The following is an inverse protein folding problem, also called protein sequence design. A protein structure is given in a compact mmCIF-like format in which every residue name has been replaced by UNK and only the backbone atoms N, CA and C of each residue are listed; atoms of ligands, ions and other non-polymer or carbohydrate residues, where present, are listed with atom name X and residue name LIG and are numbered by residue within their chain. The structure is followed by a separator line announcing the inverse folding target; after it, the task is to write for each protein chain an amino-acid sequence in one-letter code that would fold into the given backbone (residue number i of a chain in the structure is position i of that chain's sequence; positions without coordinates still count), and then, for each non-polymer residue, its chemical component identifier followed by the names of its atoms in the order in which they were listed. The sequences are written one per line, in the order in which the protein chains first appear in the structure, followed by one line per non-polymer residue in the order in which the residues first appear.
data_IF_964238094761
#
_entry.id   IF_964238094761
#
_cell.length_a   1.000
_cell.length_b   1.000
_cell.length_c   1.000
_cell.angle_alpha   90.00
_cell.angle_beta   90.00
_cell.angle_gamma   90.00
#
_symmetry.space_group_name_H-M   'P 1'
#
loop_
_entity.id
_entity.type
_entity.pdbx_description
1 polymer ?
#
# COMPACT_ATOMS: atom_id res chain seq x y z
N UNK A 1 -29.66 -3.61 9.02
CA UNK A 1 -29.45 -2.86 7.61
C UNK A 1 -30.20 -3.49 6.85
N UNK A 2 -31.30 -3.38 5.89
CA UNK A 2 -31.61 -3.66 4.87
C UNK A 2 -30.90 -3.12 3.70
N UNK A 3 -30.07 -3.82 3.02
CA UNK A 3 -28.69 -3.69 2.38
C UNK A 3 -29.63 -4.08 0.67
N UNK A 4 -30.94 -4.42 0.56
CA UNK A 4 -31.57 -4.39 -0.90
C UNK A 4 -32.29 -3.04 -1.14
N UNK A 5 -32.23 -2.37 -0.09
CA UNK A 5 -33.06 -0.94 -0.15
C UNK A 5 -32.30 0.29 -0.18
N UNK A 6 -32.33 1.36 -0.80
CA UNK A 6 -31.31 2.85 -0.64
C UNK A 6 -31.50 3.37 0.96
N UNK A 7 -30.56 4.46 0.79
CA UNK A 7 -30.01 5.14 1.60
C UNK A 7 -31.36 5.32 2.22
N UNK A 8 -32.23 5.32 3.86
CA UNK A 8 -32.23 6.61 4.62
C UNK A 8 -31.96 7.59 5.01
N UNK A 9 -32.37 8.50 5.17
CA UNK A 9 -31.84 9.92 5.28
C UNK A 9 -30.55 9.94 6.73
N UNK A 10 -31.06 8.95 7.76
CA UNK A 10 -30.43 8.51 9.03
C UNK A 10 -29.08 7.99 8.35
N UNK A 11 -29.25 6.86 7.67
CA UNK A 11 -27.92 6.37 6.63
C UNK A 11 -27.09 7.22 6.24
N UNK A 12 -27.76 7.84 5.29
CA UNK A 12 -27.03 8.98 4.41
C UNK A 12 -26.12 9.85 5.37
N UNK A 13 -26.90 10.79 6.61
CA UNK A 13 -26.12 11.47 7.42
C UNK A 13 -25.15 11.12 8.15
N UNK A 14 -25.64 9.87 8.53
CA UNK A 14 -24.45 8.86 8.98
C UNK A 14 -23.18 8.99 8.50
N UNK A 15 -23.44 8.37 7.29
CA UNK A 15 -21.97 8.31 6.01
C UNK A 15 -21.28 9.23 5.77
N UNK A 16 -22.09 10.32 5.77
CA UNK A 16 -21.37 12.20 5.41
C UNK A 16 -20.65 12.20 6.97
N UNK A 17 -21.34 12.29 8.04
CA UNK A 17 -20.78 12.30 9.11
C UNK A 17 -19.62 11.97 9.34
N UNK A 18 -19.38 10.29 9.11
CA UNK A 18 -17.99 9.59 9.19
C UNK A 18 -17.21 10.35 8.43
N UNK A 19 -17.41 10.22 6.67
CA UNK A 19 -16.31 10.97 6.27
C UNK A 19 -15.73 12.56 6.92
N UNK A 20 -16.74 13.46 7.49
CA UNK A 20 -16.36 14.55 7.82
C UNK A 20 -15.49 14.07 9.01
N UNK A 21 -15.58 13.40 9.82
CA UNK A 21 -14.98 12.53 10.95
C UNK A 21 -13.36 12.45 10.81
N UNK A 22 -13.80 12.00 9.15
CA UNK A 22 -11.65 11.45 9.15
C UNK A 22 -11.34 12.18 8.02
N UNK A 23 -12.01 13.45 7.23
CA UNK A 23 -11.32 14.08 6.01
C UNK A 23 -11.36 15.56 6.42
N UNK A 24 -12.44 15.86 7.37
CA UNK A 24 -12.86 17.37 7.89
C UNK A 24 -14.07 18.07 6.84
N UNK A 25 -15.15 18.17 7.50
CA UNK A 25 -16.17 19.03 7.64
C UNK A 25 -16.17 19.56 5.78
N UNK A 26 -16.59 18.87 5.17
CA UNK A 26 -17.53 19.32 3.46
C UNK A 26 -16.20 19.12 2.38
N UNK A 27 -15.45 18.45 3.04
CA UNK A 27 -14.15 17.49 2.44
C UNK A 27 -15.14 16.09 1.39
N UNK A 28 -15.83 15.75 1.75
CA UNK A 28 -16.63 14.21 0.41
C UNK A 28 -16.82 14.73 -0.76
N UNK A 29 -17.18 16.03 -0.76
CA UNK A 29 -17.57 16.25 -2.45
C UNK A 29 -16.11 16.90 -2.70
N UNK A 30 -15.45 17.07 -2.48
CA UNK A 30 -14.06 17.54 -3.00
C UNK A 30 -13.17 16.32 -3.29
N UNK A 31 -13.19 15.36 -2.31
CA UNK A 31 -11.97 14.33 -2.68
C UNK A 31 -12.92 13.03 -2.80
N UNK A 32 -14.32 12.60 -2.80
CA UNK A 32 -14.84 11.40 -3.06
C UNK A 32 -16.13 11.68 -3.71
N UNK A 33 -16.41 12.63 -4.79
CA UNK A 33 -17.04 13.26 -5.66
C UNK A 33 -17.88 12.27 -6.34
N UNK A 34 -17.41 10.99 -6.03
CA UNK A 34 -18.44 9.62 -6.98
C UNK A 34 -19.54 9.58 -6.14
N UNK A 35 -19.06 9.62 -4.80
CA UNK A 35 -20.29 9.18 -3.32
C UNK A 35 -21.29 9.75 -3.22
N UNK A 36 -21.28 11.23 -3.51
CA UNK A 36 -22.47 12.07 -3.56
C UNK A 36 -23.30 12.15 -4.91
N UNK A 37 -22.13 11.73 -6.27
CA UNK A 37 -22.73 11.76 -7.45
C UNK A 37 -23.81 10.36 -7.02
N UNK A 38 -22.90 9.11 -6.65
CA UNK A 38 -24.48 7.69 -6.72
C UNK A 38 -25.02 7.98 -5.92
N UNK A 39 -25.15 8.76 -4.97
CA UNK A 39 -26.29 8.95 -3.83
C UNK A 39 -27.53 9.69 -4.62
N UNK A 40 -27.31 10.43 -5.61
CA UNK A 40 -27.83 10.91 -6.09
C UNK A 40 -28.79 9.99 -7.11
N UNK A 41 -27.84 9.19 -7.70
CA UNK A 41 -28.33 8.36 -9.29
C UNK A 41 -28.85 7.39 -9.22
N UNK A 42 -27.92 6.35 -7.64
CA UNK A 42 -28.49 4.92 -7.87
C UNK A 42 -27.87 5.10 -6.24
N UNK A 43 -28.54 5.24 -5.05
CA UNK A 43 -28.15 5.05 -4.00
C UNK A 43 -28.31 4.26 -3.21
N UNK A 44 -28.86 3.14 -3.90
CA UNK A 44 -29.23 1.42 -3.07
C UNK A 44 -28.15 0.50 -3.76
N UNK A 45 -27.49 1.25 -5.15
CA UNK A 45 -25.93 0.82 -5.51
C UNK A 45 -24.54 1.14 -4.83
N UNK A 46 -24.85 2.80 -4.52
CA UNK A 46 -24.20 2.68 -3.66
C UNK A 46 -24.13 2.38 -2.09
N UNK A 47 -24.84 2.07 -1.55
CA UNK A 47 -25.07 1.25 -0.52
C UNK A 47 -24.86 0.41 -0.33
N UNK A 48 -24.90 -0.28 -1.66
CA UNK A 48 -24.18 -2.03 -1.61
C UNK A 48 -22.74 -1.82 -1.97
N UNK A 49 -22.04 -1.33 -2.49
CA UNK A 49 -21.05 -0.76 -2.68
C UNK A 49 -20.18 -0.11 -1.50
N UNK A 50 -20.64 0.39 -0.17
CA UNK A 50 -20.69 0.72 1.03
C UNK A 50 -20.31 -0.64 1.77
N UNK A 51 -21.64 -1.27 1.79
CA UNK A 51 -21.64 -3.07 2.20
C UNK A 51 -20.38 -3.36 2.28
N UNK A 52 -19.64 -3.56 0.95
CA UNK A 52 -18.65 -4.15 1.08
C UNK A 52 -17.41 -3.78 1.02
N UNK A 53 -17.53 -2.29 0.96
CA UNK A 53 -16.18 -1.36 1.24
C UNK A 53 -16.25 -1.62 2.84
N UNK A 54 -17.32 -1.49 3.63
CA UNK A 54 -17.09 -1.55 4.91
C UNK A 54 -16.65 -2.97 5.42
N UNK A 55 -17.33 -4.10 4.94
CA UNK A 55 -16.72 -5.62 4.94
C UNK A 55 -15.12 -6.08 5.03
N UNK A 56 -14.76 -5.66 3.80
CA UNK A 56 -13.33 -5.57 3.20
C UNK A 56 -12.56 -4.89 4.24
N UNK A 57 -12.55 -3.82 4.16
CA UNK A 57 -11.76 -2.70 5.34
C UNK A 57 -11.47 -3.07 7.01
N UNK A 58 -12.90 -3.55 7.19
CA UNK A 58 -12.69 -3.77 8.51
C UNK A 58 -12.65 -5.39 8.74
N UNK A 59 -12.18 -6.13 8.03
CA UNK A 59 -11.76 -7.13 7.92
C UNK A 59 -13.27 -8.09 8.57
N UNK A 60 -13.91 -8.04 8.46
CA UNK A 60 -15.68 -9.00 9.22
C UNK A 60 -15.81 -9.99 8.90
N UNK A 61 -16.03 -10.82 9.31
CA UNK A 61 -15.79 -11.88 8.93
C UNK A 61 -14.41 -13.37 9.12
N UNK A 62 -13.12 -12.27 8.96
CA UNK A 62 -12.28 -13.10 9.82
C UNK A 62 -11.86 -13.17 10.84
N UNK A 63 -11.12 -14.52 11.14
CA UNK A 63 -10.67 -14.75 12.63
C UNK A 63 -9.66 -13.85 12.74
N UNK A 64 -8.86 -12.83 12.34
CA UNK A 64 -7.55 -12.00 12.58
C UNK A 64 -7.31 -11.20 11.41
N UNK A 65 -8.73 -10.34 11.09
CA UNK A 65 -9.00 -9.22 10.70
C UNK A 65 -7.92 -8.24 10.80
N UNK A 66 -7.20 -6.95 10.46
CA UNK A 66 -6.71 -6.14 10.47
C UNK A 66 -7.58 -4.85 10.60
N UNK A 67 -7.37 -3.84 11.84
CA UNK A 67 -8.19 -2.54 11.98
C UNK A 67 -8.06 -1.99 10.41
N UNK A 68 -9.29 -0.94 10.50
CA UNK A 68 -8.93 -0.20 9.50
C UNK A 68 -9.79 1.45 10.43
N UNK A 69 -9.57 2.18 9.55
CA UNK A 69 -8.04 2.80 9.09
C UNK A 69 -7.14 2.55 10.46
N UNK A 70 -5.98 2.58 10.35
CA UNK A 70 -5.01 2.26 9.22
C UNK A 70 -4.33 1.70 8.04
N UNK A 71 -4.98 0.55 7.93
CA UNK A 71 -3.74 -0.14 7.68
C UNK A 71 -4.58 -0.22 6.27
N UNK A 72 -5.63 -0.24 5.74
CA UNK A 72 -6.19 -0.78 4.33
C UNK A 72 -6.05 0.66 3.99
N UNK A 73 -6.67 1.98 4.57
CA UNK A 73 -6.46 3.17 3.62
C UNK A 73 -4.87 3.34 3.64
N UNK A 74 -3.60 3.06 4.16
CA UNK A 74 -2.96 3.60 4.09
C UNK A 74 -1.71 2.44 3.01
N UNK A 75 -2.62 1.50 2.61
CA UNK A 75 -1.79 0.94 1.67
C UNK A 75 -2.67 1.15 0.24
N UNK A 76 -3.95 1.45 0.51
CA UNK A 76 -4.29 2.36 -1.06
C UNK A 76 -3.52 3.87 -1.29
N UNK A 77 -2.96 4.39 0.10
CA UNK A 77 -2.39 5.88 0.06
C UNK A 77 -1.17 5.81 -0.50
N UNK A 78 -0.52 4.21 -0.50
CA UNK A 78 0.61 4.07 -1.52
C UNK A 78 0.24 3.68 -2.90
N UNK A 79 -0.40 2.49 -3.36
CA UNK A 79 -1.39 2.19 -4.43
C UNK A 79 -1.85 4.02 -5.26
N UNK A 80 -2.32 4.87 -4.66
CA UNK A 80 -3.17 6.29 -4.97
C UNK A 80 -1.66 6.94 -5.67
N UNK A 81 -0.25 6.91 -4.52
CA UNK A 81 0.50 7.47 -5.05
C UNK A 81 0.89 6.80 -6.18
N UNK A 82 1.13 5.76 -6.57
CA UNK A 82 1.67 4.99 -7.81
C UNK A 82 0.79 5.34 -9.28
N UNK A 83 -0.09 5.09 -8.98
CA UNK A 83 -1.17 5.29 -10.03
C UNK A 83 -1.31 7.02 -10.33
N UNK A 84 -0.71 7.93 -9.25
CA UNK A 84 -1.17 9.28 -9.64
C UNK A 84 -2.26 9.69 -9.42
N UNK A 85 -3.30 9.11 -8.79
CA UNK A 85 -4.86 9.59 -8.21
C UNK A 85 -4.52 10.57 -7.24
N UNK A 86 -5.12 12.07 -7.64
CA UNK A 86 -4.82 12.94 -6.90
C UNK A 86 -5.73 12.90 -5.55
N UNK A 87 -6.86 13.04 -6.07
CA UNK A 87 -7.89 12.84 -4.95
C UNK A 87 -7.58 11.81 -3.84
N UNK A 88 -7.09 10.47 -3.78
CA UNK A 88 -6.92 9.70 -3.08
C UNK A 88 -5.61 9.96 -2.71
N UNK A 89 -4.82 10.02 -3.06
CA UNK A 89 -3.62 11.02 -2.29
C UNK A 89 -3.79 12.24 -1.31
N UNK A 90 -4.68 12.99 -1.25
CA UNK A 90 -5.27 13.68 -0.76
C UNK A 90 -5.60 13.30 0.70
N UNK A 91 -6.98 12.12 0.25
CA UNK A 91 -7.63 11.32 0.89
C UNK A 91 -6.40 10.53 1.83
N UNK A 92 -5.49 10.13 1.88
CA UNK A 92 -4.84 9.16 2.99
C UNK A 92 -3.67 9.95 3.31
N UNK A 93 -3.42 11.10 3.11
CA UNK A 93 -2.86 12.05 3.64
C UNK A 93 -3.70 12.77 4.98
N UNK A 94 -4.89 13.05 4.50
CA UNK A 94 -5.72 13.94 5.72
C UNK A 94 -6.17 12.72 6.33
N UNK A 95 -6.68 11.51 6.46
CA UNK A 95 -6.51 10.66 7.15
C UNK A 95 -5.03 10.34 8.26
N UNK A 96 -4.43 10.18 7.56
CA UNK A 96 -2.72 9.76 8.02
C UNK A 96 -2.89 10.99 9.18
N UNK A 97 -3.01 12.08 8.78
CA UNK A 97 -2.66 13.51 9.87
C UNK A 97 -3.75 13.44 10.84
N UNK A 98 -5.20 13.03 11.07
CA UNK A 98 -5.90 13.31 11.31
C UNK A 98 -6.28 12.02 12.66
N UNK A 99 -5.90 10.56 12.39
CA UNK A 99 -5.25 9.60 13.37
C UNK A 99 -4.05 9.83 13.60
N UNK A 100 -3.42 10.64 13.93
CA UNK A 100 -2.23 10.93 14.63
C UNK A 100 -1.08 10.22 13.90
N UNK A 101 -1.28 10.22 12.99
CA UNK A 101 0.26 9.53 11.97
C UNK A 101 1.47 10.63 11.82
N UNK A 102 2.24 10.30 11.97
CA UNK A 102 3.83 11.24 12.01
C UNK A 102 4.16 11.92 10.51
N UNK A 103 4.65 12.38 9.97
CA UNK A 103 5.63 12.91 8.83
C UNK A 103 5.93 12.06 8.47
N UNK A 104 7.73 11.37 9.42
CA UNK A 104 7.90 10.22 8.81
C UNK A 104 7.59 9.06 8.33
N UNK A 105 6.10 8.42 8.63
CA UNK A 105 5.75 7.60 8.39
C UNK A 105 4.89 7.83 7.02
N UNK A 106 4.64 9.23 6.67
CA UNK A 106 3.94 9.36 5.76
C UNK A 106 4.79 9.69 4.44
N UNK A 107 6.17 10.19 4.67
CA UNK A 107 7.66 10.01 4.04
C UNK A 107 8.08 8.78 3.50
N UNK A 108 7.75 7.88 4.69
CA UNK A 108 8.05 6.25 4.39
C UNK A 108 7.31 5.70 3.22
N UNK A 109 5.60 6.00 3.53
CA UNK A 109 4.82 5.99 2.36
C UNK A 109 5.40 6.16 0.92
N UNK A 110 5.55 7.82 1.01
CA UNK A 110 5.76 8.50 -0.57
C UNK A 110 6.85 8.07 -1.25
N UNK A 111 8.06 7.46 -0.55
CA UNK A 111 9.51 7.30 -0.73
C UNK A 111 9.24 5.84 -1.46
N UNK A 112 8.38 4.71 -0.85
CA UNK A 112 8.02 3.48 -1.18
C UNK A 112 7.20 3.43 -2.36
N UNK A 113 6.01 4.50 -2.81
CA UNK A 113 5.30 4.74 -3.87
C UNK A 113 6.12 5.38 -4.64
N UNK A 114 7.32 5.88 -4.58
CA UNK A 114 8.34 6.89 -5.57
C UNK A 114 8.27 5.28 -6.44
N UNK A 115 9.37 4.39 -5.66
CA UNK A 115 9.87 2.93 -5.76
C UNK A 115 9.13 2.46 -7.22
N UNK A 116 8.00 3.02 -6.96
CA UNK A 116 6.86 1.61 -7.84
C UNK A 116 6.15 2.88 -9.05
N UNK A 117 5.93 4.02 -8.50
CA UNK A 117 5.16 5.15 -9.92
C UNK A 117 5.76 5.63 -10.64
N UNK A 118 6.78 5.23 -11.08
CA UNK A 118 7.92 5.96 -12.43
C UNK A 118 7.34 7.69 -11.96
N UNK A 119 8.09 8.18 -13.31
CA UNK A 119 7.45 9.78 -13.21
C UNK A 119 6.34 10.58 -13.08
N UNK A 120 5.47 9.63 -13.65
CA UNK A 120 4.09 10.04 -13.88
C UNK A 120 3.28 10.06 -12.28
N UNK A 121 3.72 9.01 -10.98
CA UNK A 121 2.75 9.49 -9.88
C UNK A 121 3.72 10.23 -9.06
N UNK A 122 5.23 10.55 -9.24
CA UNK A 122 6.25 11.38 -8.92
C UNK A 122 5.52 13.03 -8.92
N UNK A 123 5.10 13.24 -10.10
CA UNK A 123 4.66 14.72 -10.52
C UNK A 123 3.44 14.93 -9.73
N UNK A 124 2.79 13.99 -10.31
CA UNK A 124 1.39 14.32 -8.96
C UNK A 124 1.92 14.19 -7.78
N UNK A 125 2.23 13.55 -6.79
CA UNK A 125 2.34 13.42 -5.34
C UNK A 125 3.13 14.77 -5.32
N UNK A 126 4.08 15.19 -6.02
CA UNK A 126 4.80 16.40 -5.02
C UNK A 126 3.90 17.66 -5.40
N UNK A 127 2.83 17.69 -6.50
CA UNK A 127 1.75 18.73 -6.56
C UNK A 127 0.69 19.11 -5.20
N UNK A 128 0.52 17.33 -5.50
CA UNK A 128 -0.62 17.32 -4.08
C UNK A 128 0.02 17.31 -2.86
N UNK A 129 0.63 16.55 -2.63
CA UNK A 129 1.42 16.36 -1.22
C UNK A 129 2.31 17.66 -0.48
N UNK A 130 2.98 18.37 -1.39
CA UNK A 130 3.54 19.72 -1.29
C UNK A 130 2.85 20.81 -0.49
N UNK A 131 1.05 21.43 -0.91
CA UNK A 131 0.52 21.90 0.34
C UNK A 131 0.36 21.55 1.05
N UNK A 132 0.20 20.22 1.59
CA UNK A 132 -0.67 19.42 2.80
C UNK A 132 0.51 19.15 3.95
N UNK A 133 1.63 19.01 3.18
CA UNK A 133 3.08 18.62 4.00
C UNK A 133 3.86 20.00 4.27
N UNK A 134 3.60 21.19 4.02
CA UNK A 134 3.80 22.62 4.53
C UNK A 134 3.46 23.10 5.67
N UNK A 135 2.07 22.45 5.62
CA UNK A 135 1.00 22.71 6.64
C UNK A 135 1.16 22.08 8.06
N UNK A 136 1.51 20.77 7.34
CA UNK A 136 2.01 19.85 8.79
C UNK A 136 3.20 20.01 9.26
N UNK A 137 3.26 20.55 10.49
CA UNK A 137 4.45 20.89 11.56
C UNK A 137 4.95 19.50 12.00
N UNK A 138 6.54 19.47 12.60
CA UNK A 138 6.28 18.54 13.62
C UNK A 138 6.03 18.36 14.95
N UNK A 139 5.50 19.62 15.07
CA UNK A 139 4.84 20.19 16.53
C UNK A 139 3.12 19.55 16.41
N UNK A 140 3.05 18.53 15.08
CA UNK A 140 2.28 18.29 15.00
C UNK A 140 1.46 17.06 14.31
N UNK A 141 3.02 16.33 14.91
CA UNK A 141 3.02 14.85 14.84
C UNK A 141 2.71 14.23 15.96
N UNK A 142 1.33 12.93 15.84
CA UNK A 142 1.40 12.36 16.54
C UNK A 142 1.67 11.37 17.30
N UNK A 143 0.77 10.67 17.92
CA UNK A 143 1.74 9.03 18.89
C UNK A 143 2.02 8.20 17.40
N UNK A 144 1.55 8.29 16.28
CA UNK A 144 2.07 7.56 15.11
C UNK A 144 0.75 6.78 15.06
N UNK A 145 0.65 6.48 13.76
CA UNK A 145 -0.52 5.24 13.26
C UNK A 145 -0.53 4.23 13.83
N UNK A 146 -1.85 3.72 14.28
CA UNK A 146 -2.35 2.36 15.23
C UNK A 146 -1.80 1.35 14.69
N UNK A 147 -1.08 0.57 14.23
CA UNK A 147 -0.81 -0.38 13.75
C UNK A 147 -1.05 -1.04 14.35
N UNK A 148 -1.54 -2.74 13.91
CA UNK A 148 -1.71 -3.90 14.40
C UNK A 148 -0.65 -4.67 15.37
N UNK A 149 -1.46 -5.03 16.61
CA UNK A 149 -0.34 -5.90 17.44
C UNK A 149 0.61 -6.77 17.22
N UNK A 150 1.86 -6.74 17.62
CA UNK A 150 2.93 -7.16 16.78
C UNK A 150 3.56 -6.94 15.59
N UNK A 151 2.82 -5.81 14.96
CA UNK A 151 3.73 -5.37 13.68
C UNK A 151 4.89 -3.87 14.34
N UNK A 152 6.20 -4.15 13.88
CA UNK A 152 7.13 -3.67 14.17
C UNK A 152 8.14 -3.14 13.01
N UNK A 153 8.62 -1.97 13.28
CA UNK A 153 9.61 -1.35 12.05
C UNK A 153 10.70 -2.38 12.11
N UNK A 154 11.16 -3.16 11.36
CA UNK A 154 12.64 -3.30 10.69
C UNK A 154 13.16 -3.39 9.59
N UNK A 155 13.78 -1.85 9.41
CA UNK A 155 14.65 -1.70 8.40
C UNK A 155 15.77 -3.00 8.05
N UNK A 156 16.30 -3.36 8.51
CA UNK A 156 17.30 -4.38 8.37
C UNK A 156 16.83 -5.91 7.51
N UNK A 157 15.37 -6.12 7.74
CA UNK A 157 14.93 -7.26 7.27
C UNK A 157 14.84 -6.87 5.70
N UNK A 158 15.42 -5.81 4.83
CA UNK A 158 15.28 -5.63 4.03
C UNK A 158 16.66 -4.98 3.68
N UNK A 159 17.65 -5.94 3.90
CA UNK A 159 19.17 -5.54 4.06
C UNK A 159 19.32 -6.30 2.80
N UNK A 160 19.97 -6.15 1.67
CA UNK A 160 20.95 -7.07 1.14
C UNK A 160 22.26 -7.96 1.22
N UNK A 161 23.01 -6.65 2.34
CA UNK A 161 24.25 -6.88 2.79
C UNK A 161 25.11 -6.50 1.61
N UNK A 162 24.65 -5.79 0.63
CA UNK A 162 25.36 -4.86 -0.71
C UNK A 162 25.77 -3.46 0.53
N UNK A 163 27.16 -3.25 0.30
CA UNK A 163 27.48 -2.17 0.77
C UNK A 163 27.94 -0.44 -0.05
N UNK A 164 26.68 0.27 0.28
CA UNK A 164 26.66 1.12 -0.70
C UNK A 164 27.13 2.54 -0.32
N UNK A 165 28.23 2.60 1.09
CA UNK A 165 29.01 4.42 1.41
C UNK A 165 30.13 3.96 0.43
N UNK A 166 30.65 2.86 0.24
CA UNK A 166 32.17 2.71 -0.56
C UNK A 166 31.44 3.12 -2.54
N UNK A 167 30.78 3.06 -2.52
CA UNK A 167 30.39 4.13 -4.03
C UNK A 167 31.07 5.09 -4.27
N UNK A 168 32.36 4.67 -4.66
CA UNK A 168 33.44 5.80 -5.36
C UNK A 168 33.45 6.33 -6.69
N UNK A 169 32.59 5.90 -7.16
CA UNK A 169 31.77 5.96 -9.06
C UNK A 169 32.83 5.19 -9.99
N UNK A 170 33.57 3.96 -9.43
CA UNK A 170 33.99 3.18 -9.95
C UNK A 170 33.11 2.16 -10.99
N UNK A 171 33.70 1.81 -12.53
CA UNK A 171 32.68 1.27 -13.34
C UNK A 171 32.84 -0.59 -12.68
N UNK A 172 33.57 -0.62 -12.06
CA UNK A 172 33.56 -2.21 -11.81
C UNK A 172 33.00 -2.17 -10.98
N UNK A 173 31.72 -3.76 -11.03
CA UNK A 173 31.11 -4.27 -10.05
C UNK A 173 31.58 -5.68 -9.43
N UNK A 174 31.21 -5.29 -7.86
CA UNK A 174 31.97 -6.66 -7.09
C UNK A 174 30.91 -7.95 -7.62
N UNK A 175 30.87 -8.84 -8.19
CA UNK A 175 30.08 -10.07 -8.01
C UNK A 175 29.19 -10.03 -7.04
N UNK A 176 29.77 -10.42 -5.80
CA UNK A 176 29.47 -10.50 -4.29
C UNK A 176 28.44 -9.70 -4.44
N UNK A 177 28.15 -8.10 -4.84
CA UNK A 177 26.91 -7.38 -4.60
C UNK A 177 25.50 -8.04 -5.07
N UNK A 178 25.78 -8.63 -6.75
CA UNK A 178 25.06 -9.70 -7.31
C UNK A 178 24.71 -10.71 -6.81
N UNK A 179 25.46 -11.41 -6.43
CA UNK A 179 25.44 -12.29 -5.58
C UNK A 179 24.33 -12.43 -4.20
N UNK A 180 24.80 -11.22 -3.37
CA UNK A 180 24.34 -10.81 -2.24
C UNK A 180 22.87 -10.14 -2.80
N UNK A 181 22.17 -9.62 -3.64
CA UNK A 181 20.75 -9.52 -4.01
C UNK A 181 20.06 -10.48 -4.27
N UNK A 182 20.31 -11.26 -5.44
CA UNK A 182 19.98 -12.77 -5.25
C UNK A 182 19.49 -13.90 -3.98
N UNK A 183 20.72 -13.48 -3.47
CA UNK A 183 20.41 -14.36 -1.75
C UNK A 183 19.06 -13.60 -1.15
N UNK A 184 18.79 -12.26 -0.89
CA UNK A 184 17.80 -11.61 -0.66
C UNK A 184 16.71 -12.04 -0.96
N UNK A 185 16.34 -11.92 -2.40
CA UNK A 185 15.41 -12.48 -3.17
C UNK A 185 14.87 -13.71 -2.64
N UNK A 186 15.70 -14.96 -2.39
CA UNK A 186 15.24 -15.97 -2.45
C UNK A 186 15.23 -16.30 -0.92
N UNK A 187 15.76 -15.57 0.20
CA UNK A 187 15.55 -15.69 1.52
C UNK A 187 14.21 -15.02 1.89
N UNK A 188 14.02 -14.14 1.15
CA UNK A 188 12.45 -12.68 1.29
C UNK A 188 11.20 -12.81 0.59
N UNK A 189 11.78 -13.42 -0.50
CA UNK A 189 10.02 -13.45 -1.43
C UNK A 189 10.39 -14.71 -1.86
N UNK A 190 11.44 -16.18 -1.69
CA UNK A 190 11.00 -17.17 -2.11
C UNK A 190 11.77 -17.58 -3.85
N UNK A 191 11.65 -16.37 -4.50
CA UNK A 191 12.23 -16.94 -5.79
C UNK A 191 13.40 -15.09 -6.11
N UNK A 192 14.08 -15.94 -7.22
CA UNK A 192 14.58 -14.41 -7.89
C UNK A 192 14.13 -14.08 -9.08
N UNK A 193 13.67 -12.87 -9.16
CA UNK A 193 12.64 -12.17 -9.73
C UNK A 193 13.87 -12.29 -11.56
N UNK A 194 13.40 -12.34 -12.88
CA UNK A 194 14.22 -12.59 -13.99
C UNK A 194 14.81 -11.05 -14.38
N UNK A 195 14.55 -10.32 -13.92
CA UNK A 195 15.42 -8.88 -14.02
C UNK A 195 16.02 -8.69 -13.15
N UNK A 196 16.79 -9.36 -11.99
CA UNK A 196 17.88 -9.68 -11.55
C UNK A 196 19.23 -10.19 -12.12
N UNK A 197 18.80 -11.41 -12.57
CA UNK A 197 19.53 -11.84 -14.19
C UNK A 197 20.24 -10.95 -14.98
N UNK A 198 19.23 -10.65 -15.41
CA UNK A 198 19.00 -9.98 -16.86
C UNK A 198 19.84 -8.59 -16.77
N UNK A 199 19.45 -7.65 -15.51
CA UNK A 199 20.20 -6.67 -15.33
C UNK A 199 21.76 -6.83 -14.52
N UNK A 200 22.19 -8.16 -13.72
CA UNK A 200 23.15 -8.47 -13.06
C UNK A 200 24.06 -9.08 -14.14
N UNK A 201 23.67 -9.18 -15.68
CA UNK A 201 24.49 -9.36 -16.40
C UNK A 201 24.77 -8.36 -17.47
N UNK A 202 23.18 -7.82 -17.70
CA UNK A 202 23.82 -6.48 -18.62
C UNK A 202 23.91 -5.42 -18.47
N UNK A 203 23.53 -5.10 -17.19
CA UNK A 203 23.64 -3.51 -16.29
C UNK A 203 23.93 -3.60 -14.74
N UNK A 204 24.54 -4.00 -14.50
CA UNK A 204 24.77 -4.26 -12.67
C UNK A 204 24.82 -3.22 -12.17
N UNK A 205 25.46 -2.50 -12.44
CA UNK A 205 25.32 -0.66 -11.60
C UNK A 205 24.40 -0.35 -11.34
N UNK A 206 22.74 -0.53 -12.50
CA UNK A 206 21.46 0.01 -12.66
C UNK A 206 20.55 -0.53 -11.46
N UNK A 207 21.08 -2.22 -12.24
CA UNK A 207 20.72 -3.21 -10.54
C UNK A 207 21.21 -2.68 -9.22
N UNK A 208 22.01 -2.65 -8.91
CA UNK A 208 22.43 -1.84 -7.78
C UNK A 208 21.84 -0.72 -7.41
N UNK A 209 22.37 0.02 -8.12
CA UNK A 209 21.84 1.54 -7.76
C UNK A 209 19.86 1.43 -7.38
N UNK A 210 19.30 0.79 -8.27
CA UNK A 210 17.98 0.33 -7.73
C UNK A 210 17.21 -0.07 -6.35
N UNK A 211 17.89 -1.34 -6.23
CA UNK A 211 18.51 -2.14 -4.68
C UNK A 211 18.49 -0.98 -3.77
N UNK A 212 19.82 -0.01 -3.90
CA UNK A 212 20.18 0.71 -2.64
C UNK A 212 19.14 1.89 -2.52
N UNK A 213 17.96 1.96 -3.76
CA UNK A 213 16.99 3.03 -3.89
C UNK A 213 15.85 1.80 -2.88
N UNK A 214 15.32 0.91 -3.30
CA UNK A 214 14.77 0.13 -2.36
C UNK A 214 14.80 -0.05 -1.00
N UNK A 215 16.45 -0.03 -0.39
CA UNK A 215 16.80 -0.73 0.79
C UNK A 215 17.06 0.76 1.31
N UNK A 216 16.85 2.21 0.83
CA UNK A 216 16.97 3.56 1.46
C UNK A 216 15.29 3.86 1.81
N UNK A 217 14.51 3.63 0.82
CA UNK A 217 13.38 3.90 1.35
C UNK A 217 12.36 3.77 2.21
N UNK A 218 12.99 3.30 2.69
CA UNK A 218 12.18 2.91 4.31
C UNK A 218 13.40 3.47 5.34
N UNK A 219 12.86 4.33 6.33
CA UNK A 219 13.31 4.96 7.17
C UNK A 219 13.22 4.52 8.63
N UNK A 220 12.80 3.25 8.82
CA UNK A 220 12.28 2.66 9.78
C UNK A 220 11.10 3.53 10.49
N UNK A 221 10.25 4.26 9.92
CA UNK A 221 9.03 4.57 10.64
C UNK A 221 7.63 3.68 10.50
N UNK A 222 7.34 2.99 9.25
CA UNK A 222 6.69 1.82 9.12
C UNK A 222 6.77 0.62 9.15
N UNK A 223 6.09 -0.34 9.83
CA UNK A 223 5.97 -1.64 9.86
C UNK A 223 6.59 -2.76 8.88
N UNK A 224 7.54 -3.83 8.79
CA UNK A 224 7.66 -4.71 7.91
C UNK A 224 6.71 -5.35 7.34
N UNK A 225 5.90 -5.38 7.66
CA UNK A 225 4.41 -6.47 7.58
C UNK A 225 3.85 -5.33 6.66
N UNK A 226 3.38 -3.93 7.08
CA UNK A 226 2.48 -3.04 6.14
C UNK A 226 2.98 -2.91 4.31
N UNK A 227 4.43 -2.81 4.92
CA UNK A 227 5.59 -2.75 3.37
C UNK A 227 5.57 -3.70 2.55
N UNK A 228 4.93 -5.01 3.06
CA UNK A 228 4.72 -6.16 2.07
C UNK A 228 3.44 -6.17 1.96
N UNK A 229 1.94 -5.57 2.03
CA UNK A 229 1.20 -5.76 2.18
C UNK A 229 0.91 -4.44 0.71
N UNK A 230 1.20 -3.56 0.84
CA UNK A 230 1.98 -2.53 -0.29
C UNK A 230 2.11 -3.55 -1.77
N UNK A 231 2.89 -4.05 -1.25
CA UNK A 231 3.13 -4.69 -2.45
C UNK A 231 2.22 -5.81 -2.65
N UNK A 232 1.85 -6.55 -2.17
CA UNK A 232 0.70 -7.73 -2.37
C UNK A 232 -0.30 -6.65 -3.15
N UNK A 233 -0.70 -5.63 -2.30
CA UNK A 233 -1.59 -5.20 -3.09
C UNK A 233 -1.50 -4.15 -4.90
N UNK A 234 -0.20 -3.94 -5.03
CA UNK A 234 0.23 -3.61 -6.17
C UNK A 234 0.12 -4.19 -7.04
N UNK A 235 1.15 -5.60 -7.22
CA UNK A 235 1.00 -6.63 -7.35
C UNK A 235 -0.41 -7.35 -8.23
N UNK A 236 -1.04 -7.09 -7.18
CA UNK A 236 -2.86 -7.66 -7.44
C UNK A 236 -3.49 -6.54 -8.53
N UNK A 237 -3.50 -5.23 -8.01
CA UNK A 237 -3.95 -4.21 -8.86
C UNK A 237 -3.40 -4.43 -10.46
N UNK A 238 -1.62 -4.72 -10.84
CA UNK A 238 -1.23 -4.76 -11.73
C UNK A 238 -1.38 -5.71 -12.35
N UNK A 239 -2.29 -6.94 -11.62
CA UNK A 239 -2.06 -8.15 -12.31
C UNK A 239 -1.01 -9.08 -12.79
N UNK A 240 0.05 -8.67 -12.04
CA UNK A 240 1.41 -9.54 -12.33
C UNK A 240 0.98 -10.83 -10.99
N UNK A 241 0.98 -11.84 -11.34
CA UNK A 241 0.85 -12.85 -10.67
C UNK A 241 2.80 -13.62 -10.01
N UNK A 242 3.16 -13.60 -10.78
CA UNK A 242 5.19 -13.94 -10.68
C UNK A 242 5.25 -12.74 -9.26
N UNK A 243 4.90 -11.43 -9.35
CA UNK A 243 4.97 -10.34 -8.23
C UNK A 243 4.02 -10.46 -7.40
N UNK A 244 2.85 -11.14 -7.40
CA UNK A 244 1.80 -11.16 -6.04
C UNK A 244 2.60 -12.38 -5.51
N UNK A 245 3.08 -13.40 -6.05
CA UNK A 245 3.55 -14.82 -5.52
C UNK A 245 4.80 -14.26 -4.38
N UNK A 246 5.51 -13.48 -5.17
CA UNK A 246 6.69 -12.90 -4.15
C UNK A 246 6.66 -11.95 -3.36
N UNK A 247 5.72 -10.99 -3.48
CA UNK A 247 4.89 -10.38 -2.50
C UNK A 247 4.19 -11.43 -1.84
N UNK A 248 3.42 -12.01 -1.26
CA UNK A 248 2.61 -13.03 -0.62
C UNK A 248 3.31 -13.87 0.27
N UNK A 249 4.91 -14.12 -0.56
CA UNK A 249 5.85 -15.02 0.21
C UNK A 249 6.38 -14.19 1.51
N UNK A 250 6.88 -12.72 0.87
CA UNK A 250 7.49 -11.88 1.71
C UNK A 250 6.13 -11.26 2.25
N UNK A 251 5.22 -11.09 2.67
CA UNK A 251 4.52 -10.87 3.32
C UNK A 251 4.26 -11.58 5.13
N UNK A 252 4.06 -13.37 4.29
CA UNK A 252 4.36 -14.18 5.32
C UNK A 252 5.74 -14.37 6.07
N UNK A 253 7.09 -14.21 4.88
CA UNK A 253 7.83 -13.94 5.99
C UNK A 253 8.19 -13.19 6.66
N UNK A 254 7.46 -12.40 7.19
CA UNK A 254 7.36 -10.62 7.46
C UNK A 254 6.41 -11.17 9.01
N UNK A 255 5.53 -12.76 8.93
CA UNK A 255 4.59 -12.49 9.98
C UNK A 255 3.34 -12.19 9.58
N UNK A 256 3.14 -11.70 8.55
CA UNK A 256 1.46 -11.34 7.72
C UNK A 256 0.85 -12.76 7.77
N UNK A 257 -0.72 -12.75 8.54
CA UNK A 257 -0.98 -13.70 8.83
C UNK A 257 -2.23 -13.82 7.22
N UNK A 258 -2.50 -15.23 7.13
CA UNK A 258 -3.49 -15.68 5.66
C UNK A 258 -4.31 -14.68 6.06
N UNK A 259 -5.32 -14.52 6.96
CA UNK A 259 -6.12 -13.93 6.80
C UNK A 259 -5.99 -12.52 7.17
N UNK A 260 -5.26 -11.51 7.15
CA UNK A 260 -4.65 -10.26 6.93
C UNK A 260 -4.04 -9.86 5.24
N UNK A 261 -3.50 -11.11 4.86
CA UNK A 261 -3.38 -11.06 3.18
C UNK A 261 -4.64 -11.21 2.12
N UNK A 262 -5.63 -12.32 2.89
CA UNK A 262 -6.95 -12.16 1.79
C UNK A 262 -7.77 -11.12 2.31
N UNK A 263 -7.80 -10.14 3.24
CA UNK A 263 -8.12 -8.78 3.38
C UNK A 263 -7.66 -8.12 2.18
N UNK A 264 -6.09 -7.93 2.57
CA UNK A 264 -5.37 -7.17 1.52
C UNK A 264 -6.19 -7.66 0.02
N UNK A 265 -6.10 -8.55 -0.35
CA UNK A 265 -6.82 -9.13 -1.37
C UNK A 265 -7.97 -8.61 -1.97
N UNK A 266 -8.96 -9.54 -0.85
CA UNK A 266 -10.46 -8.69 -1.07
C UNK A 266 -10.49 -7.26 -0.91
N UNK A 267 -9.65 -6.40 -0.51
CA UNK A 267 -9.31 -5.10 -0.78
C UNK A 267 -8.85 -4.55 -1.70
N UNK A 268 -8.20 -5.33 -2.57
CA UNK A 268 -8.20 -5.50 -4.39
C UNK A 268 -9.06 -5.10 -5.34
N UNK A 269 -9.93 -5.93 -4.76
CA UNK A 269 -11.36 -5.55 -5.41
C UNK A 269 -12.07 -4.87 -5.69
N UNK A 270 -12.06 -3.75 -4.84
CA UNK A 270 -12.53 -2.46 -4.39
C UNK A 270 -11.88 -1.58 -6.05
N UNK A 271 -10.59 -1.98 -6.37
CA UNK A 271 -10.04 -1.38 -7.29
C UNK A 271 -10.20 -1.93 -8.69
N UNK A 272 -10.34 -3.36 -8.59
CA UNK A 272 -10.25 -3.96 -10.02
C UNK A 272 -11.42 -4.36 -10.73
N UNK A 273 -12.73 -4.61 -9.63
CA UNK A 273 -13.83 -4.86 -9.82
C UNK A 273 -13.79 -6.29 -9.85
N UNK A 274 -15.06 -7.17 -10.27
CA UNK A 274 -15.11 -8.54 -10.46
C UNK A 274 -14.23 -9.19 -11.44
N UNK A 275 -13.96 -8.33 -12.98
CA UNK A 275 -13.21 -9.01 -13.89
C UNK A 275 -11.48 -9.00 -13.78
N UNK A 276 -10.99 -8.29 -12.62
CA UNK A 276 -9.75 -7.90 -12.74
C UNK A 276 -9.47 -9.09 -11.54
N UNK A 277 -10.26 -9.53 -11.23
CA UNK A 277 -9.89 -10.81 -9.65
C UNK A 277 -10.07 -12.11 -10.00
N UNK A 278 -10.01 -12.35 -10.87
CA UNK A 278 -9.67 -13.69 -11.89
C UNK A 278 -8.49 -14.43 -11.86
N UNK A 279 -7.57 -13.14 -12.49
CA UNK A 279 -5.96 -13.16 -12.74
C UNK A 279 -5.38 -13.31 -11.53
N UNK A 280 -5.76 -12.85 -10.47
CA UNK A 280 -5.23 -12.16 -9.07
C UNK A 280 -5.43 -13.60 -8.39
N UNK A 281 -6.88 -14.10 -7.92
CA UNK A 281 -7.25 -15.14 -7.53
C UNK A 281 -6.79 -16.73 -7.89
N UNK A 282 -6.51 -16.80 -9.17
CA UNK A 282 -6.03 -17.93 -9.94
C UNK A 282 -4.61 -18.18 -9.46
N UNK A 283 -3.85 -17.36 -9.28
CA UNK A 283 -2.22 -17.62 -8.48
C UNK A 283 -2.21 -17.54 -6.95
N UNK A 284 -3.47 -16.84 -6.04
CA UNK A 284 -2.84 -16.62 -4.56
C UNK A 284 -3.55 -17.98 -4.17
N UNK A 285 -4.99 -18.49 -5.03
CA UNK A 285 -5.12 -19.49 -4.40
C UNK A 285 -4.27 -21.00 -3.88
N UNK A 286 -3.32 -20.86 -4.89
CA UNK A 286 -2.22 -22.10 -4.77
C UNK A 286 -1.61 -21.80 -3.82
N UNK A 287 -1.12 -20.45 -3.64
CA UNK A 287 -0.53 -20.13 -2.20
C UNK A 287 -0.59 -20.53 -0.91
N UNK A 288 -2.24 -20.01 -0.84
CA UNK A 288 -2.80 -19.82 0.75
C UNK A 288 -3.16 -21.26 0.99
N UNK A 289 -3.00 -22.68 -0.47
CA UNK A 289 -3.46 -23.38 0.38
C UNK A 289 -2.41 -24.03 1.48
N UNK A 290 -0.78 -23.56 0.92
CA UNK A 290 0.48 -23.66 1.69
C UNK A 290 0.59 -22.70 2.70
N UNK A 291 -0.01 -21.96 2.70
CA UNK A 291 0.14 -20.58 3.74
C UNK A 291 1.09 -21.01 5.20
#
# INVERSE_FOLDING_TARGET
MDWTTSFSDQEWTGLVGRYDALLGPGKLDEVFGFIPMMHDLRPDTLKRFRLVADIVTQGMGLASGMPNPPVCSMIAGHYNTVIGYPEGIAADLFLAKRIGGRRDEVADILSMAWLHSGMSGMATAARVCQPLLASWSPADDGPGLPWPQGWASDSEAFRSGVDFEDYDGATEVDPADIAAITRWHERVQGEVPPYVAFFGEHFPLALIGFRARFETSFSGALPTQFIALCQVQLAACWKQPDALRRALYMARHFGVTKEQAAQVLAYSQLFLGDLGMDAVLTEASSFFADW
#
